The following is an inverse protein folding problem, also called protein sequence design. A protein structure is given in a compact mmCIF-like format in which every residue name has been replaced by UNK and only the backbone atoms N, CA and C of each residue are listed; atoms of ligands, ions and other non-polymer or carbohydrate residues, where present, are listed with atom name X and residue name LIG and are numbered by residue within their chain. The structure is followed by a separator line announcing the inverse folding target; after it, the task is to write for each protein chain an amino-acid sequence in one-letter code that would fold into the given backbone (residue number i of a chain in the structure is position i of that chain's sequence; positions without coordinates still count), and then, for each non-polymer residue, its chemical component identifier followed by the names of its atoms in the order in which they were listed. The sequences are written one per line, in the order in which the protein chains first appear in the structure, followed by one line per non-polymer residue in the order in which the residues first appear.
data_IF_473145182452
#
_entry.id   IF_473145182452
#
_cell.length_a   1.000
_cell.length_b   1.000
_cell.length_c   1.000
_cell.angle_alpha   90.00
_cell.angle_beta   90.00
_cell.angle_gamma   90.00
#
_symmetry.space_group_name_H-M   'P 1'
#
loop_
_entity.id
_entity.type
_entity.pdbx_description
1 polymer ?
#
# COMPACT_ATOMS: atom_id res chain seq x y z
N UNK A 1 16.82 -3.07 -8.92
CA UNK A 1 16.28 -2.01 -8.19
C UNK A 1 15.79 -1.38 -9.05
N UNK A 2 14.42 -1.19 -9.18
CA UNK A 2 12.94 -0.12 -10.24
C UNK A 2 12.62 1.16 -8.84
N UNK A 3 12.93 1.89 -10.39
CA UNK A 3 11.92 3.02 -9.24
C UNK A 3 10.96 3.79 -10.22
N UNK A 4 9.57 3.76 -9.42
CA UNK A 4 8.45 4.14 -9.98
C UNK A 4 8.24 5.79 -9.80
N UNK A 5 8.23 6.84 -10.00
CA UNK A 5 8.21 8.10 -10.34
C UNK A 5 5.93 8.45 -10.84
N UNK A 6 5.81 9.00 -9.75
CA UNK A 6 4.66 9.54 -10.09
C UNK A 6 4.38 11.18 -9.84
N UNK A 7 3.67 11.56 -10.22
CA UNK A 7 3.15 13.00 -9.78
C UNK A 7 2.19 14.18 -10.76
N UNK A 8 1.79 15.23 -9.86
CA UNK A 8 0.48 16.04 -10.55
C UNK A 8 1.36 17.52 -11.18
N UNK A 9 1.17 17.65 -12.59
CA UNK A 9 2.30 18.71 -12.49
C UNK A 9 1.33 20.08 -12.26
N UNK A 10 -0.53 20.06 -12.12
CA UNK A 10 -0.46 21.26 -11.33
C UNK A 10 -0.74 21.60 -10.46
N UNK A 11 -0.65 20.53 -9.63
CA UNK A 11 -0.10 21.12 -8.02
C UNK A 11 1.00 20.76 -7.42
N UNK A 12 1.74 20.30 -8.23
CA UNK A 12 3.47 19.89 -7.55
C UNK A 12 3.47 18.85 -7.00
N UNK A 13 2.35 18.41 -6.80
CA UNK A 13 1.99 17.09 -5.82
C UNK A 13 3.63 15.70 -6.73
N UNK A 14 4.53 15.20 -6.03
CA UNK A 14 5.49 14.23 -6.58
C UNK A 14 5.41 13.17 -5.66
N UNK A 15 5.42 12.08 -5.87
CA UNK A 15 6.12 10.69 -5.43
C UNK A 15 7.10 9.84 -5.87
N UNK A 16 8.54 9.02 -5.49
CA UNK A 16 8.99 8.20 -5.84
C UNK A 16 9.16 6.98 -4.92
N UNK A 17 9.10 5.85 -5.83
CA UNK A 17 9.67 5.17 -4.71
C UNK A 17 10.57 4.03 -5.14
N UNK A 18 11.83 3.81 -4.87
CA UNK A 18 12.39 3.30 -5.66
C UNK A 18 12.89 2.03 -4.95
N UNK A 19 12.94 0.79 -5.30
CA UNK A 19 12.97 -0.77 -4.36
C UNK A 19 13.68 -1.79 -5.19
N UNK A 20 13.74 -2.89 -4.33
CA UNK A 20 13.89 -4.24 -4.35
C UNK A 20 12.72 -5.22 -4.46
N UNK A 21 12.32 -5.81 -5.08
CA UNK A 21 11.03 -7.14 -4.98
C UNK A 21 11.59 -8.32 -5.35
N UNK A 22 11.69 -9.08 -4.18
CA UNK A 22 12.17 -10.86 -4.38
C UNK A 22 10.76 -11.47 -4.16
N UNK A 23 11.27 -12.66 -4.72
CA UNK A 23 9.80 -13.87 -4.97
C UNK A 23 9.08 -13.26 -6.19
N UNK A 24 8.26 -13.87 -6.31
CA UNK A 24 7.14 -14.02 -7.60
C UNK A 24 5.57 -13.28 -6.99
N UNK A 25 4.55 -13.18 -8.03
CA UNK A 25 3.50 -12.88 -8.04
C UNK A 25 2.49 -13.10 -7.39
N UNK A 26 2.58 -14.76 -6.46
CA UNK A 26 2.36 -15.29 -5.78
C UNK A 26 2.12 -14.90 -4.14
N UNK A 27 3.93 -14.48 -4.13
CA UNK A 27 4.40 -14.36 -2.70
C UNK A 27 5.98 -13.94 -3.14
N UNK A 28 5.83 -12.39 -2.90
CA UNK A 28 7.42 -11.41 -2.63
C UNK A 28 7.36 -10.49 -1.46
N UNK A 29 8.51 -9.96 -1.22
CA UNK A 29 8.87 -9.09 -0.43
C UNK A 29 9.71 -7.67 -1.38
N UNK A 30 9.24 -6.97 -1.24
CA UNK A 30 9.19 -5.42 -1.08
C UNK A 30 10.39 -5.00 -0.14
N UNK A 31 11.25 -3.90 -0.40
CA UNK A 31 12.24 -2.92 0.34
C UNK A 31 12.69 -1.82 -0.25
N UNK A 32 12.57 -0.80 -0.14
CA UNK A 32 13.17 0.32 -0.57
C UNK A 32 13.25 1.46 0.18
N UNK A 33 13.10 2.63 -0.39
CA UNK A 33 13.48 3.89 0.07
C UNK A 33 12.09 4.65 -0.43
N UNK A 34 11.35 5.89 -0.10
CA UNK A 34 10.53 6.34 -1.01
C UNK A 34 10.52 8.00 -0.39
N UNK A 35 10.19 9.14 -1.36
CA UNK A 35 10.39 10.13 -1.38
C UNK A 35 8.85 10.91 -2.00
N UNK A 36 7.62 11.92 -1.51
CA UNK A 36 6.45 12.13 -1.69
C UNK A 36 6.90 13.41 -1.19
N UNK A 37 6.16 14.45 -1.94
CA UNK A 37 5.73 15.73 -1.32
C UNK A 37 4.46 16.10 -2.13
N UNK A 38 3.52 17.17 -1.44
CA UNK A 38 2.18 16.90 -1.92
C UNK A 38 1.82 18.71 -2.50
N UNK A 39 3.37 19.48 -2.81
CA UNK A 39 3.19 20.47 -3.83
C UNK A 39 4.61 21.54 -4.11
N UNK A 40 4.51 21.74 -4.92
CA UNK A 40 6.29 22.52 -5.75
C UNK A 40 6.57 22.87 -4.82
N UNK A 41 6.43 23.66 -3.74
CA UNK A 41 7.26 24.27 -2.29
C UNK A 41 7.36 23.51 -1.35
N UNK A 42 6.09 22.25 -1.41
CA UNK A 42 6.26 21.10 0.01
C UNK A 42 6.94 20.77 0.40
N UNK A 43 7.05 20.40 1.31
CA UNK A 43 8.32 19.58 2.19
C UNK A 43 8.59 18.24 2.00
N UNK A 44 9.48 17.60 1.51
CA UNK A 44 9.53 16.39 0.82
C UNK A 44 9.99 15.98 1.91
N UNK A 45 8.75 15.21 2.21
CA UNK A 45 8.48 13.44 3.33
C UNK A 45 9.82 12.14 2.53
N UNK A 46 10.94 11.70 3.14
CA UNK A 46 11.75 10.57 2.73
C UNK A 46 11.23 9.55 3.98
N UNK A 47 11.65 8.64 3.40
CA UNK A 47 11.58 7.37 4.52
C UNK A 47 12.51 6.49 3.77
N UNK A 48 12.03 4.76 4.31
CA UNK A 48 12.20 3.50 3.80
C UNK A 48 10.97 2.91 4.05
N UNK A 49 10.53 1.90 3.32
CA UNK A 49 9.79 0.87 3.76
C UNK A 49 10.11 -0.66 3.35
N UNK A 50 9.28 -1.87 4.18
CA UNK A 50 9.84 -3.07 3.71
C UNK A 50 7.70 -3.74 3.75
N UNK A 51 7.60 -4.47 2.72
CA UNK A 51 6.64 -5.22 2.70
C UNK A 51 6.51 -6.45 2.03
N UNK A 52 6.00 -7.44 2.75
CA UNK A 52 5.49 -8.80 1.91
C UNK A 52 4.16 -9.19 1.78
N UNK A 53 3.79 -9.63 0.82
CA UNK A 53 2.75 -9.70 -0.40
C UNK A 53 2.26 -11.21 -0.39
N UNK A 54 1.47 -11.40 0.13
CA UNK A 54 0.44 -13.25 -0.17
C UNK A 54 -0.31 -12.90 -1.33
N UNK A 55 -0.67 -13.16 -2.83
CA UNK A 55 -1.87 -13.52 -3.06
C UNK A 55 -2.03 -14.54 -4.04
N UNK A 56 -3.52 -15.33 -3.89
CA UNK A 56 -3.93 -16.49 -4.06
C UNK A 56 -4.70 -16.92 -5.79
N UNK A 57 -4.40 -17.53 -6.56
CA UNK A 57 -5.54 -17.83 -7.37
C UNK A 57 -6.78 -17.09 -7.69
N UNK A 58 -7.59 -17.58 -6.39
CA UNK A 58 -8.73 -17.08 -6.16
C UNK A 58 -8.91 -16.20 -5.65
N UNK A 59 -7.54 -14.98 -6.12
CA UNK A 59 -8.10 -13.46 -5.65
C UNK A 59 -8.25 -13.09 -4.32
N UNK A 60 -7.53 -13.79 -3.56
CA UNK A 60 -7.50 -13.31 -2.14
C UNK A 60 -6.13 -12.53 -2.01
N UNK A 61 -5.68 -11.72 -1.17
CA UNK A 61 -4.21 -11.17 -0.66
C UNK A 61 -4.26 -10.40 0.52
N UNK A 62 -3.27 -10.65 1.22
CA UNK A 62 -2.72 -10.06 2.51
C UNK A 62 -1.55 -9.71 2.18
N UNK A 63 -1.39 -8.29 2.83
CA UNK A 63 0.04 -7.83 2.22
C UNK A 63 0.29 -7.27 3.84
N UNK A 64 1.69 -7.17 4.12
CA UNK A 64 1.76 -6.94 5.80
C UNK A 64 3.31 -5.99 5.33
N UNK A 65 3.22 -4.67 6.21
CA UNK A 65 4.32 -3.65 5.75
C UNK A 65 4.90 -2.92 7.06
N UNK A 66 5.96 -2.14 6.60
CA UNK A 66 6.49 -1.43 7.73
C UNK A 66 7.16 -0.42 7.11
N UNK A 67 6.46 1.02 7.18
CA UNK A 67 7.42 2.14 6.53
C UNK A 67 7.90 2.99 7.89
N UNK A 68 9.21 3.44 7.72
CA UNK A 68 9.90 4.56 8.47
C UNK A 68 10.72 5.70 7.93
N UNK A 69 9.96 6.39 8.84
CA UNK A 69 10.48 8.40 8.61
C UNK A 69 11.25 8.76 9.41
N UNK A 70 12.64 8.77 8.81
CA UNK A 70 13.43 9.48 9.83
C UNK A 70 13.35 11.04 10.76
N UNK A 71 12.83 11.42 9.84
CA UNK A 71 12.32 13.09 9.94
C UNK A 71 11.56 13.47 10.87
N UNK A 72 10.92 11.97 11.30
CA UNK A 72 9.98 12.52 12.22
C UNK A 72 10.18 11.20 13.58
N UNK A 73 11.12 10.49 13.46
CA UNK A 73 11.78 9.23 14.16
C UNK A 73 10.38 8.08 14.04
N UNK A 74 9.43 8.18 12.78
CA UNK A 74 7.89 7.49 12.90
C UNK A 74 7.85 6.28 12.05
N UNK A 75 7.39 5.10 12.76
CA UNK A 75 7.09 4.02 12.45
C UNK A 75 5.77 3.46 11.88
N UNK A 76 5.74 3.28 11.27
CA UNK A 76 4.05 2.90 11.19
C UNK A 76 4.25 1.22 10.53
N UNK A 77 3.46 0.62 11.19
CA UNK A 77 2.74 -1.05 10.48
C UNK A 77 1.84 -0.74 10.03
N UNK A 78 1.56 -1.57 8.53
CA UNK A 78 0.15 -1.58 7.82
C UNK A 78 0.26 -3.49 7.67
N UNK A 79 -1.10 -3.57 7.48
CA UNK A 79 -1.45 -4.76 7.21
C UNK A 79 -2.76 -4.61 6.34
N UNK A 80 -3.15 -5.23 5.18
CA UNK A 80 -4.40 -4.97 4.46
C UNK A 80 -4.41 -6.35 4.03
N UNK A 81 -5.53 -6.83 3.19
CA UNK A 81 -6.08 -7.86 2.79
C UNK A 81 -6.97 -7.20 2.04
N UNK A 82 -7.28 -8.36 0.84
CA UNK A 82 -8.37 -8.39 -0.29
C UNK A 82 -8.88 -10.01 -0.46
N UNK A 83 -9.80 -10.17 0.06
CA UNK A 83 -10.88 -11.36 -0.71
C UNK A 83 -12.01 -11.38 -1.56
N UNK A 84 -12.00 -12.40 -2.37
CA UNK A 84 -12.78 -12.67 -3.57
C UNK A 84 -14.28 -13.52 -2.46
N UNK A 85 -15.09 -12.39 -2.45
CA UNK A 85 -16.44 -13.21 -1.91
C UNK A 85 -17.32 -13.66 -2.47
N UNK A 86 -17.33 -13.33 -4.12
CA UNK A 86 -18.24 -13.81 -4.81
C UNK A 86 -17.97 -13.57 -6.19
N UNK A 87 -18.06 -14.43 -7.89
CA UNK A 87 -17.48 -14.20 -8.77
C UNK A 87 -18.76 -15.48 -9.43
N UNK A 88 -19.57 -14.50 -10.22
CA UNK A 88 -20.82 -15.46 -10.47
C UNK A 88 -19.85 -16.36 -11.62
N UNK A 89 -20.71 -17.55 -12.20
CA UNK A 89 -20.40 -18.45 -12.84
C UNK A 89 -19.76 -17.47 -14.23
N UNK A 90 -20.64 -16.68 -14.44
CA UNK A 90 -20.58 -16.06 -16.06
C UNK A 90 -19.05 -15.35 -15.98
N UNK A 91 -18.71 -14.91 -15.05
CA UNK A 91 -17.72 -14.06 -14.49
C UNK A 91 -18.10 -12.49 -15.11
N UNK A 92 -19.66 -12.44 -14.97
CA UNK A 92 -20.18 -10.79 -15.64
C UNK A 92 -20.17 -10.32 -13.71
N UNK A 93 -20.31 -10.76 -12.58
CA UNK A 93 -20.23 -9.94 -11.08
C UNK A 93 -19.40 -10.73 -10.26
N UNK A 94 -18.50 -9.63 -9.66
CA UNK A 94 -17.51 -9.76 -8.70
C UNK A 94 -17.77 -8.94 -7.76
N UNK A 95 -17.58 -9.83 -6.63
CA UNK A 95 -17.93 -8.63 -5.17
C UNK A 95 -16.83 -9.45 -4.21
N UNK A 96 -15.95 -8.21 -4.04
CA UNK A 96 -14.64 -8.43 -3.33
C UNK A 96 -14.84 -7.90 -1.77
N UNK A 97 -14.28 -7.84 -0.92
CA UNK A 97 -13.94 -7.30 0.32
C UNK A 97 -12.40 -6.96 0.57
N UNK A 98 -12.18 -5.74 1.08
CA UNK A 98 -10.92 -5.33 1.22
C UNK A 98 -10.89 -4.69 3.05
N UNK A 99 -9.58 -4.85 3.40
CA UNK A 99 -9.52 -4.31 5.02
C UNK A 99 -8.48 -4.19 4.60
N UNK A 100 -8.33 -2.58 5.71
CA UNK A 100 -6.41 -2.24 6.09
C UNK A 100 -6.32 -1.77 7.76
N UNK A 101 -5.53 -2.24 7.80
CA UNK A 101 -5.16 -1.52 9.63
C UNK A 101 -3.68 -0.69 8.73
N UNK A 102 -3.54 0.35 10.03
CA UNK A 102 -2.42 0.74 9.84
C UNK A 102 -2.24 1.64 11.11
N UNK A 103 -0.84 0.95 12.28
CA UNK A 103 -0.50 1.12 13.75
C UNK A 103 0.77 2.25 13.65
N UNK A 104 0.65 2.99 14.32
CA UNK A 104 1.78 4.08 14.30
C UNK A 104 2.60 3.41 15.77
N UNK A 105 3.63 2.26 15.72
CA UNK A 105 4.65 2.27 16.74
C UNK A 105 5.72 3.04 17.69
N UNK A 106 5.79 4.38 16.87
CA UNK A 106 6.42 4.83 16.70
C UNK A 106 6.63 6.46 16.75
N UNK A 107 7.07 7.88 16.90
CA UNK A 107 7.08 9.06 16.68
C UNK A 107 5.68 9.30 17.12
N UNK A 108 4.92 10.93 16.94
CA UNK A 108 4.60 11.99 17.31
C UNK A 108 2.84 11.09 17.34
N UNK A 109 2.99 10.05 16.60
CA UNK A 109 1.41 9.39 16.47
C UNK A 109 1.34 8.11 17.08
N UNK A 110 2.32 7.94 17.77
CA UNK A 110 2.47 6.71 18.70
C UNK A 110 1.28 5.82 19.73
N UNK A 111 0.71 4.72 18.87
CA UNK A 111 -0.07 4.48 19.05
C UNK A 111 -1.39 4.81 18.98
N UNK A 112 -1.82 5.40 17.92
CA UNK A 112 -2.40 5.65 16.92
C UNK A 112 -2.59 4.51 15.95
N UNK A 113 -3.97 4.42 15.29
CA UNK A 113 -4.45 3.40 14.59
C UNK A 113 -5.65 3.36 13.67
N UNK A 114 -5.30 3.50 12.06
CA UNK A 114 -6.33 3.92 11.36
C UNK A 114 -6.75 2.55 10.75
N UNK A 115 -7.88 2.48 11.08
CA UNK A 115 -8.86 0.77 10.04
C UNK A 115 -9.57 1.48 9.02
N UNK A 116 -9.66 0.81 8.03
CA UNK A 116 -10.49 0.57 7.01
C UNK A 116 -11.42 -0.59 6.33
N UNK A 117 -12.41 -0.55 5.77
CA UNK A 117 -13.05 -1.69 5.39
C UNK A 117 -13.64 -1.05 4.10
N UNK A 118 -13.97 -2.45 3.06
CA UNK A 118 -14.95 -1.51 1.97
C UNK A 118 -15.09 -3.40 0.99
N UNK A 119 -16.12 -3.02 0.69
CA UNK A 119 -16.91 -3.92 -0.29
C UNK A 119 -16.90 -3.25 -1.72
N UNK A 120 -16.14 -4.09 -2.51
CA UNK A 120 -16.58 -3.35 -4.07
C UNK A 120 -17.12 -4.21 -5.06
N UNK A 121 -17.94 -4.17 -5.67
CA UNK A 121 -19.10 -4.75 -6.84
C UNK A 121 -18.56 -4.66 -7.87
N UNK A 122 -18.64 -5.52 -8.80
CA UNK A 122 -18.42 -5.06 -10.22
C UNK A 122 -19.16 -5.69 -11.09
N UNK A 123 -20.26 -5.36 -11.85
CA UNK A 123 -20.59 -6.03 -12.83
C UNK A 123 -20.13 -5.33 -14.41
N UNK A 124 -19.90 -6.46 -15.01
CA UNK A 124 -19.71 -6.50 -16.82
C UNK A 124 -21.19 -6.51 -17.36
N UNK A 125 -21.43 -5.35 -18.12
CA UNK A 125 -22.23 -5.37 -18.97
C UNK A 125 -21.78 -6.62 -20.59
#
# INVERSE_FOLDING_TARGET
MECQPSGDPKTGAASVNCGVKAGDEKVNARAGVFATTNSTAGPVTKGVFGAVNVKTETGHSATLGVNHVPKFNMTAVNASGSANLYTSPSGNLNVAATANALRHTSGPFRGKSDMGYGLNMQYKF
#
